data_IF_071511590349
#
_entry.id   IF_071511590349
#
_cell.length_a   1.000
_cell.length_b   1.000
_cell.length_c   1.000
_cell.angle_alpha   90.00
_cell.angle_beta   90.00
_cell.angle_gamma   90.00
#
_symmetry.space_group_name_H-M   'P 1'
#
loop_
_entity.id
_entity.type
_entity.pdbx_description
1 polymer ?
#
# COMPACT_ATOMS: atom_id res chain seq x y z
N UNK A 1 -13.24 5.18 17.85
CA UNK A 1 -14.04 3.92 18.24
C UNK A 1 -12.98 2.99 18.17
N UNK A 2 -11.68 2.82 18.87
CA UNK A 2 -10.83 1.79 19.33
C UNK A 2 -11.31 0.95 20.81
N UNK A 3 -11.21 2.28 21.11
CA UNK A 3 -11.48 1.99 22.72
C UNK A 3 -12.74 0.82 23.03
N UNK A 4 -13.88 1.08 22.85
CA UNK A 4 -14.80 -0.05 22.79
C UNK A 4 -14.51 -1.45 22.26
N UNK A 5 -13.70 -1.45 21.03
CA UNK A 5 -13.98 -3.43 20.76
C UNK A 5 -12.57 -3.75 22.00
N UNK A 6 -11.20 -3.02 22.13
CA UNK A 6 -10.51 -3.48 23.06
C UNK A 6 -11.04 -3.66 24.67
N UNK A 7 -11.91 -2.74 25.41
CA UNK A 7 -12.66 -3.27 26.12
C UNK A 7 -13.90 -4.31 26.35
N UNK A 8 -14.28 -4.18 24.67
CA UNK A 8 -15.21 -5.38 23.97
C UNK A 8 -14.48 -6.67 24.06
N UNK A 9 -13.37 -6.61 23.59
CA UNK A 9 -12.28 -8.33 23.45
C UNK A 9 -11.91 -8.54 24.88
N UNK A 10 -11.05 -7.46 25.53
CA UNK A 10 -10.93 -7.61 27.07
C UNK A 10 -11.65 -7.97 28.11
N UNK A 11 -13.29 -7.41 27.83
CA UNK A 11 -14.73 -8.14 28.40
C UNK A 11 -15.12 -9.07 27.95
N UNK A 12 -14.67 -10.19 26.77
CA UNK A 12 -15.21 -10.82 26.54
C UNK A 12 -13.98 -12.15 27.06
N UNK A 13 -12.80 -11.33 26.83
CA UNK A 13 -11.75 -12.79 27.52
C UNK A 13 -12.08 -12.75 28.96
N UNK A 14 -12.35 -12.01 29.77
CA UNK A 14 -12.68 -11.64 31.34
C UNK A 14 -13.62 -12.14 31.55
N UNK A 15 -14.62 -12.04 30.89
CA UNK A 15 -15.71 -12.59 31.47
C UNK A 15 -16.15 -14.15 30.57
N UNK A 16 -15.33 -14.42 29.84
CA UNK A 16 -15.24 -15.65 29.51
C UNK A 16 -14.37 -16.32 29.94
N UNK A 17 -13.49 -15.87 30.85
CA UNK A 17 -12.28 -16.70 32.14
C UNK A 17 -13.23 -17.03 33.09
N UNK A 18 -14.09 -15.87 33.81
CA UNK A 18 -15.15 -15.46 35.02
C UNK A 18 -16.11 -16.48 34.99
N UNK A 19 -16.64 -16.77 33.85
CA UNK A 19 -17.76 -17.83 33.72
C UNK A 19 -17.16 -18.94 33.15
N UNK A 20 -17.63 -20.11 34.23
CA UNK A 20 -17.72 -21.62 34.32
C UNK A 20 -18.24 -22.18 32.64
N UNK A 21 -18.15 -21.71 31.45
CA UNK A 21 -18.82 -21.97 30.84
C UNK A 21 -18.05 -23.13 30.07
N UNK A 22 -17.99 -23.40 28.99
CA UNK A 22 -17.02 -24.41 28.32
C UNK A 22 -17.11 -23.55 26.76
N UNK A 23 -17.49 -22.81 26.77
CA UNK A 23 -17.48 -21.73 25.65
C UNK A 23 -16.83 -20.50 25.70
N UNK A 24 -16.11 -20.66 26.33
CA UNK A 24 -14.75 -19.42 26.53
C UNK A 24 -13.66 -19.91 25.87
N UNK A 25 -13.52 -20.96 26.55
CA UNK A 25 -12.17 -21.65 26.30
C UNK A 25 -12.48 -21.72 24.45
N UNK A 26 -12.87 -22.24 23.82
CA UNK A 26 -12.80 -22.54 22.32
C UNK A 26 -12.52 -21.38 21.47
N UNK A 27 -12.91 -19.90 21.92
CA UNK A 27 -12.71 -19.22 21.07
C UNK A 27 -10.81 -18.60 21.09
N UNK A 28 -10.59 -18.52 22.15
CA UNK A 28 -9.13 -18.59 22.69
C UNK A 28 -8.49 -19.66 22.56
N UNK A 29 -8.96 -20.82 22.52
CA UNK A 29 -7.99 -22.01 21.52
C UNK A 29 -8.09 -22.21 20.19
N UNK A 30 -9.56 -21.37 19.74
CA UNK A 30 -9.52 -21.46 18.19
C UNK A 30 -8.14 -19.85 17.89
N UNK A 31 -8.40 -19.11 18.83
CA UNK A 31 -7.38 -17.67 18.13
C UNK A 31 -5.53 -18.47 18.55
N UNK A 32 -5.77 -18.87 19.33
CA UNK A 32 -4.25 -19.71 19.77
C UNK A 32 -4.09 -20.46 18.69
N UNK A 33 -4.73 -22.02 18.29
CA UNK A 33 -4.49 -22.43 17.58
C UNK A 33 -4.16 -21.79 16.01
N UNK A 34 -5.27 -20.84 15.25
CA UNK A 34 -5.40 -19.61 13.99
C UNK A 34 -3.65 -19.42 14.05
N UNK A 35 -3.27 -18.18 15.41
CA UNK A 35 -2.70 -17.87 15.69
C UNK A 35 -0.66 -18.53 15.70
N UNK A 36 -0.82 -19.72 16.31
CA UNK A 36 0.16 -20.09 16.02
C UNK A 36 0.28 -21.10 15.19
N UNK A 37 -0.90 -21.06 14.56
CA UNK A 37 -0.68 -21.86 13.56
C UNK A 37 -0.56 -23.48 13.51
N UNK A 38 -1.09 -24.04 14.81
CA UNK A 38 -1.11 -25.16 14.93
C UNK A 38 -2.28 -26.13 14.49
N UNK A 39 -3.29 -25.77 14.35
CA UNK A 39 -4.08 -26.07 13.17
C UNK A 39 -4.21 -26.78 12.05
N UNK A 40 -4.69 -27.83 11.67
CA UNK A 40 -5.66 -27.75 10.42
C UNK A 40 -6.39 -27.16 9.74
N UNK A 41 -6.15 -25.79 8.90
CA UNK A 41 -6.59 -24.65 8.76
C UNK A 41 -8.05 -25.03 8.17
N UNK A 42 -8.84 -26.57 7.88
CA UNK A 42 -9.39 -27.23 7.37
C UNK A 42 -9.48 -27.08 5.91
N UNK A 43 -8.06 -26.84 5.42
CA UNK A 43 -7.72 -27.12 4.29
C UNK A 43 -7.11 -27.94 3.75
N UNK A 44 -6.32 -28.76 4.93
CA UNK A 44 -5.00 -29.61 4.69
C UNK A 44 -3.79 -29.25 4.15
N UNK A 45 -3.37 -28.21 4.17
CA UNK A 45 -2.48 -27.20 3.24
C UNK A 45 -1.57 -26.65 4.75
N UNK A 46 -1.44 -26.52 5.87
CA UNK A 46 -0.52 -26.27 7.13
C UNK A 46 0.05 -27.29 7.00
N UNK A 47 1.29 -27.30 6.86
CA UNK A 47 3.05 -28.05 7.26
C UNK A 47 3.34 -27.35 8.56
N UNK A 48 3.07 -28.19 9.51
CA UNK A 48 3.58 -27.93 10.73
C UNK A 48 4.57 -27.99 11.16
N UNK A 49 5.78 -28.96 10.09
CA UNK A 49 7.07 -29.31 9.75
C UNK A 49 7.60 -27.90 10.09
N UNK A 50 6.91 -26.96 8.52
CA UNK A 50 7.84 -26.12 8.01
C UNK A 50 7.58 -24.63 9.37
N UNK A 51 6.71 -24.41 9.91
CA UNK A 51 6.20 -23.90 10.71
C UNK A 51 6.80 -23.88 11.91
N UNK A 52 7.05 -24.79 12.43
CA UNK A 52 8.32 -25.19 13.76
C UNK A 52 9.12 -24.98 13.31
N UNK A 53 10.27 -25.34 12.11
CA UNK A 53 11.37 -24.64 11.68
C UNK A 53 11.31 -23.16 11.52
N UNK A 54 10.71 -22.46 10.80
CA UNK A 54 10.24 -21.22 11.13
C UNK A 54 10.30 -20.70 12.54
N UNK A 55 9.31 -21.35 13.19
CA UNK A 55 9.51 -20.99 14.50
C UNK A 55 10.82 -21.38 15.44
N UNK A 56 11.53 -22.33 15.12
CA UNK A 56 12.43 -22.43 16.13
C UNK A 56 13.67 -21.47 15.24
N UNK A 57 13.61 -21.17 14.41
CA UNK A 57 14.58 -20.10 13.82
C UNK A 57 14.34 -18.45 14.25
N UNK A 58 13.12 -18.23 14.13
CA UNK A 58 12.81 -16.41 15.02
C UNK A 58 13.50 -16.71 16.67
N UNK A 59 12.80 -17.82 17.08
CA UNK A 59 13.29 -17.51 18.43
C UNK A 59 14.61 -18.00 19.08
N UNK A 60 15.52 -18.17 17.36
CA UNK A 60 16.69 -18.46 18.21
C UNK A 60 17.22 -19.97 18.37
N UNK A 61 16.00 -20.76 18.53
CA UNK A 61 16.35 -22.30 19.72
C UNK A 61 17.10 -23.41 18.53
N UNK A 62 17.65 -23.24 17.51
CA UNK A 62 18.36 -23.60 16.34
C UNK A 62 19.78 -22.83 16.25
N UNK A 63 19.59 -21.34 16.17
CA UNK A 63 20.90 -20.58 15.65
C UNK A 63 20.89 -19.55 16.67
N UNK A 64 21.27 -19.74 17.69
CA UNK A 64 21.64 -18.58 18.27
C UNK A 64 22.35 -17.34 17.41
N UNK A 65 21.53 -16.56 17.85
CA UNK A 65 22.07 -14.99 17.26
C UNK A 65 23.44 -14.31 17.41
N UNK A 66 23.63 -14.86 18.72
CA UNK A 66 25.05 -14.18 19.10
C UNK A 66 26.41 -14.53 18.74
N UNK A 67 25.92 -16.41 18.47
CA UNK A 67 26.92 -17.24 17.42
C UNK A 67 27.08 -17.06 16.32
N UNK A 68 26.66 -16.52 15.87
CA UNK A 68 25.83 -17.34 14.60
C UNK A 68 26.67 -15.86 13.63
N UNK A 69 27.51 -16.60 12.44
CA UNK A 69 28.02 -15.59 11.43
C UNK A 69 26.67 -14.93 10.75
N UNK A 70 26.71 -13.76 10.93
CA UNK A 70 25.30 -13.05 10.12
C UNK A 70 25.07 -13.28 8.48
N UNK A 71 25.71 -13.74 7.60
CA UNK A 71 25.66 -14.08 6.43
C UNK A 71 24.99 -15.29 7.06
N UNK A 72 25.26 -16.58 7.46
CA UNK A 72 24.74 -17.30 7.72
C UNK A 72 23.05 -17.52 7.97
N UNK A 73 22.90 -16.25 9.00
CA UNK A 73 22.05 -16.23 9.51
C UNK A 73 20.93 -15.36 8.52
N UNK A 74 21.73 -14.65 7.21
CA UNK A 74 21.06 -14.07 6.01
C UNK A 74 20.44 -14.97 5.11
N UNK A 75 21.19 -16.17 4.97
CA UNK A 75 21.55 -16.75 3.78
C UNK A 75 19.70 -17.76 4.54
N UNK A 76 19.94 -17.92 5.50
CA UNK A 76 19.19 -18.99 5.95
C UNK A 76 17.83 -18.31 6.00
N UNK A 77 17.44 -16.89 6.69
CA UNK A 77 16.34 -16.32 6.73
C UNK A 77 15.60 -16.04 4.81
N UNK A 78 16.87 -16.05 4.23
CA UNK A 78 16.27 -15.94 2.78
C UNK A 78 15.77 -17.02 2.45
N UNK A 79 16.25 -18.05 2.36
CA UNK A 79 15.62 -19.75 2.22
C UNK A 79 14.45 -20.20 3.21
N UNK A 80 14.23 -19.09 3.90
CA UNK A 80 12.64 -19.43 4.32
C UNK A 80 11.76 -18.11 4.22
N UNK A 81 12.28 -17.35 3.72
CA UNK A 81 11.02 -16.35 3.24
C UNK A 81 10.85 -16.65 1.68
N UNK A 82 12.24 -17.14 1.20
CA UNK A 82 11.57 -18.18 -0.42
C UNK A 82 10.65 -18.85 -0.89
N UNK A 83 10.60 -19.99 0.44
CA UNK A 83 9.85 -21.07 0.81
C UNK A 83 8.25 -20.75 0.64
N UNK A 84 8.35 -19.76 1.48
CA UNK A 84 7.05 -18.93 2.26
C UNK A 84 6.12 -18.06 1.35
N UNK A 85 7.26 -17.06 0.54
CA UNK A 85 6.87 -15.53 -0.13
C UNK A 85 6.67 -16.50 -1.90
N UNK A 86 7.26 -16.79 -2.41
CA UNK A 86 8.00 -17.35 -4.40
C UNK A 86 7.83 -18.82 -4.22
N UNK A 87 6.13 -19.52 -3.46
CA UNK A 87 6.51 -21.19 -3.92
C UNK A 87 6.61 -21.07 -5.44
N UNK A 88 7.25 -21.96 -6.01
CA UNK A 88 7.58 -21.99 -7.50
C UNK A 88 8.17 -21.02 -7.53
N UNK A 89 8.36 -20.18 -7.44
CA UNK A 89 8.99 -19.04 -7.78
C UNK A 89 8.22 -17.88 -8.68
N UNK A 90 7.23 -17.72 -8.00
CA UNK A 90 6.40 -16.58 -8.43
C UNK A 90 5.90 -16.11 -7.03
N UNK A 91 5.36 -15.16 -6.91
CA UNK A 91 4.99 -14.03 -5.84
C UNK A 91 4.13 -14.73 -5.51
N UNK A 92 3.30 -15.46 -4.90
CA UNK A 92 2.13 -16.02 -4.57
C UNK A 92 2.13 -16.29 -2.48
N UNK A 93 1.03 -15.54 -1.82
CA UNK A 93 0.42 -15.44 -0.64
C UNK A 93 -0.04 -16.89 -0.34
N UNK A 94 -0.35 -17.67 -0.52
CA UNK A 94 -1.41 -18.73 -0.64
C UNK A 94 -0.24 -19.58 0.94
N UNK A 95 1.27 -19.89 0.56
CA UNK A 95 1.63 -20.04 1.42
C UNK A 95 2.11 -19.25 3.00
N UNK A 96 2.53 -18.45 2.53
CA UNK A 96 2.44 -16.53 4.13
C UNK A 96 1.01 -16.38 4.37
N UNK A 97 0.02 -16.74 3.92
CA UNK A 97 -1.14 -16.39 4.30
C UNK A 97 -2.37 -17.95 5.05
N UNK A 98 -0.93 -19.16 5.28
CA UNK A 98 -1.29 -19.88 5.96
C UNK A 98 -1.03 -19.91 7.52
N UNK A 99 -0.07 -19.04 7.83
CA UNK A 99 0.50 -18.53 8.67
C UNK A 99 0.73 -17.16 9.09
N UNK A 100 0.00 -16.05 8.69
CA UNK A 100 0.22 -14.85 8.39
C UNK A 100 1.28 -14.22 9.36
N UNK A 101 1.01 -14.66 10.82
CA UNK A 101 2.02 -14.29 12.47
C UNK A 101 3.43 -14.93 11.92
N UNK A 102 3.26 -16.29 11.95
CA UNK A 102 4.82 -17.02 11.60
C UNK A 102 5.51 -16.45 9.98
N UNK A 103 4.81 -15.80 9.51
CA UNK A 103 5.52 -15.26 8.31
C UNK A 103 5.69 -13.50 8.82
N UNK A 104 5.15 -12.74 9.10
CA UNK A 104 5.41 -11.26 9.91
C UNK A 104 6.45 -11.23 10.91
N UNK A 105 6.97 -12.68 11.72
CA UNK A 105 7.67 -13.09 12.52
C UNK A 105 9.24 -13.05 11.92
N UNK A 106 8.88 -13.64 10.65
CA UNK A 106 10.32 -14.56 10.08
C UNK A 106 10.47 -12.86 9.35
N UNK A 107 9.45 -12.13 8.45
CA UNK A 107 10.29 -10.81 8.29
C UNK A 107 10.58 -9.73 9.26
N UNK A 108 9.86 -9.76 10.03
CA UNK A 108 10.61 -9.11 11.64
C UNK A 108 12.28 -9.66 11.69
N UNK A 109 12.45 -10.40 11.88
CA UNK A 109 13.86 -11.19 12.09
C UNK A 109 14.78 -11.53 10.51
N UNK A 110 14.06 -11.34 9.53
CA UNK A 110 15.02 -10.53 8.60
C UNK A 110 14.98 -9.27 8.53
N UNK A 111 14.40 -8.52 9.04
CA UNK A 111 14.49 -6.81 9.01
C UNK A 111 15.66 -6.61 9.94
N UNK A 112 15.72 -7.33 11.26
CA UNK A 112 16.69 -7.21 11.94
C UNK A 112 17.66 -7.57 11.63
N UNK A 113 18.14 -9.17 11.21
CA UNK A 113 19.50 -9.14 10.30
C UNK A 113 19.94 -8.05 9.48
N UNK A 114 18.88 -7.61 8.34
CA UNK A 114 19.49 -6.95 7.30
C UNK A 114 20.38 -5.64 8.04
N UNK A 115 19.81 -4.89 8.83
CA UNK A 115 19.96 -3.75 9.31
C UNK A 115 21.05 -3.78 10.09
N UNK A 116 21.76 -5.22 10.71
CA UNK A 116 22.73 -5.32 11.60
C UNK A 116 23.94 -5.04 10.66
N UNK A 117 24.06 -5.66 9.49
CA UNK A 117 25.07 -5.93 8.13
C UNK A 117 25.29 -4.03 8.11
N UNK A 118 24.55 -2.93 7.97
CA UNK A 118 24.70 -2.06 8.60
C UNK A 118 25.26 -1.06 7.28
N UNK A 119 24.96 -1.41 6.00
CA UNK A 119 24.94 -0.46 5.05
C UNK A 119 23.90 0.29 4.69
N UNK A 120 24.05 1.57 4.34
CA UNK A 120 22.53 2.67 4.15
C UNK A 120 21.52 2.32 3.09
N UNK A 121 21.84 0.98 2.25
CA UNK A 121 21.48 0.58 1.08
C UNK A 121 20.15 -0.38 1.87
N UNK A 122 20.71 -1.08 2.90
CA UNK A 122 19.99 -2.10 3.26
C UNK A 122 18.47 -1.20 4.57
N UNK A 123 18.52 -0.23 4.65
CA UNK A 123 17.77 0.55 5.26
C UNK A 123 16.23 1.04 4.77
N UNK A 124 16.66 1.14 3.45
CA UNK A 124 14.95 1.27 2.38
C UNK A 124 14.47 -0.20 2.69
N UNK A 125 15.14 -1.17 2.15
CA UNK A 125 14.79 -2.66 2.32
C UNK A 125 14.19 -3.02 3.66
N UNK A 126 14.75 -2.81 4.75
CA UNK A 126 14.21 -2.98 5.74
C UNK A 126 12.89 -2.65 5.96
N UNK A 127 12.83 -1.29 5.47
CA UNK A 127 11.24 -0.52 6.16
C UNK A 127 10.69 -1.41 4.80
N UNK A 128 10.55 -2.09 4.46
CA UNK A 128 9.92 -2.93 2.92
C UNK A 128 9.42 -3.79 4.04
N UNK A 129 10.68 -4.70 3.75
CA UNK A 129 10.35 -5.83 4.88
C UNK A 129 9.50 -5.61 5.92
N UNK A 130 9.40 -4.59 6.82
CA UNK A 130 8.51 -4.31 7.77
C UNK A 130 7.21 -3.80 7.26
N UNK A 131 7.12 -2.78 6.13
CA UNK A 131 5.73 -2.68 5.57
C UNK A 131 4.96 -4.32 5.15
N UNK A 132 5.52 -5.40 4.50
CA UNK A 132 5.22 -6.49 4.10
C UNK A 132 4.74 -7.25 5.38
N UNK A 133 5.92 -7.60 6.71
CA UNK A 133 5.12 -7.83 7.77
C UNK A 133 4.29 -7.19 8.53
N UNK A 134 3.65 -6.03 8.23
CA UNK A 134 2.42 -5.09 9.14
C UNK A 134 1.10 -5.90 8.22
N UNK A 135 1.70 -6.08 6.40
CA UNK A 135 0.96 -6.05 5.75
C UNK A 135 -0.17 -7.64 6.07
N UNK A 136 0.97 -8.52 6.30
CA UNK A 136 0.47 -9.53 7.04
C UNK A 136 -0.26 -10.00 8.11
N UNK A 137 0.29 -9.34 8.74
CA UNK A 137 -0.14 -8.95 10.47
C UNK A 137 -1.61 -8.56 10.05
N UNK A 138 -1.86 -7.35 9.72
CA UNK A 138 -3.31 -7.15 9.34
C UNK A 138 -4.38 -8.09 8.29
N UNK A 139 -3.58 -8.59 7.98
CA UNK A 139 -4.36 -9.54 6.96
C UNK A 139 -5.66 -10.45 7.36
N UNK A 140 -5.46 -10.96 8.96
CA UNK A 140 -6.68 -11.50 9.50
C UNK A 140 -6.57 -10.76 11.26
N UNK A 141 -5.56 -10.21 12.07
CA UNK A 141 -5.21 -9.88 13.12
C UNK A 141 -5.30 -8.45 13.44
N UNK A 142 -6.03 -7.66 12.65
CA UNK A 142 -5.79 -6.20 12.73
C UNK A 142 -6.78 -5.66 13.77
N UNK A 143 -8.25 -6.81 14.21
CA UNK A 143 -8.72 -6.26 15.08
C UNK A 143 -8.38 -6.37 16.93
N UNK A 144 -7.77 -7.28 16.25
CA UNK A 144 -6.76 -7.84 17.74
C UNK A 144 -5.42 -7.12 18.82
N UNK A 145 -5.06 -6.16 18.02
CA UNK A 145 -4.55 -5.41 18.78
C UNK A 145 -3.21 -6.05 19.42
N UNK A 146 -3.08 -5.68 20.77
CA UNK A 146 -1.60 -5.84 21.91
C UNK A 146 -2.26 -7.62 22.04
N UNK A 147 -3.64 -8.04 21.70
CA UNK A 147 -3.67 -9.42 22.13
C UNK A 147 -2.63 -10.30 21.31
N UNK A 148 -2.30 -10.24 20.20
CA UNK A 148 -0.92 -10.58 19.51
C UNK A 148 -0.04 -11.52 20.27
N UNK A 149 0.38 -10.46 21.23
CA UNK A 149 1.78 -11.29 22.02
C UNK A 149 1.68 -12.50 22.59
N UNK A 150 0.20 -12.78 22.91
CA UNK A 150 0.30 -14.25 23.68
C UNK A 150 0.47 -15.56 22.58
N UNK A 151 0.31 -14.89 21.77
CA UNK A 151 0.90 -15.66 20.17
C UNK A 151 2.63 -16.52 20.65
N UNK A 152 2.61 -17.86 19.96
CA UNK A 152 3.93 -18.20 20.16
C UNK A 152 5.18 -17.40 18.77
N UNK A 153 4.50 -16.31 18.29
CA UNK A 153 5.22 -15.61 17.52
C UNK A 153 5.99 -14.55 18.30
N UNK A 154 7.20 -13.95 18.11
CA UNK A 154 7.98 -12.93 18.81
C UNK A 154 7.38 -11.75 17.70
N UNK A 155 6.33 -11.23 17.61
CA UNK A 155 5.57 -10.51 17.15
C UNK A 155 5.00 -8.69 17.95
N UNK A 156 5.43 -7.99 17.69
CA UNK A 156 4.56 -6.76 18.22
C UNK A 156 4.72 -6.01 17.62
N UNK A 157 3.20 -5.17 17.82
CA UNK A 157 2.85 -4.29 16.75
C UNK A 157 3.23 -2.77 17.41
N UNK A 158 3.63 -2.39 18.24
CA UNK A 158 4.19 -1.52 18.56
C UNK A 158 5.41 -1.29 18.01
N UNK A 159 6.27 -2.26 18.33
CA UNK A 159 8.02 -2.50 18.03
C UNK A 159 7.37 -2.02 16.48
N UNK A 160 6.68 -2.98 15.34
CA UNK A 160 7.15 -2.93 13.86
C UNK A 160 6.43 -1.51 13.66
N UNK A 161 5.92 -1.05 14.06
CA UNK A 161 5.12 0.64 14.02
C UNK A 161 6.77 1.61 14.65
N UNK A 162 7.16 1.75 15.53
CA UNK A 162 8.31 2.18 15.95
C UNK A 162 9.39 2.04 15.06
N UNK A 163 9.79 0.94 14.57
CA UNK A 163 10.85 0.46 13.39
C UNK A 163 10.70 0.97 12.21
N UNK A 164 9.50 1.14 11.72
CA UNK A 164 8.88 1.69 10.65
C UNK A 164 9.43 3.29 10.39
N UNK A 165 8.80 3.87 11.66
CA UNK A 165 9.05 5.10 11.92
C UNK A 165 9.98 5.66 11.62
N UNK A 166 11.21 4.93 12.40
CA UNK A 166 12.80 5.49 12.57
C UNK A 166 13.50 4.56 11.21
N UNK A 167 13.08 3.93 10.68
CA UNK A 167 13.78 3.62 9.31
C UNK A 167 13.13 4.81 8.17
N UNK A 168 12.28 5.00 8.36
CA UNK A 168 11.81 5.79 7.65
C UNK A 168 12.06 7.30 7.18
N UNK A 169 12.47 8.04 8.96
CA UNK A 169 12.98 8.89 8.95
C UNK A 169 14.61 8.99 8.42
N UNK A 170 15.21 7.83 8.62
CA UNK A 170 16.25 8.02 8.03
C UNK A 170 16.42 7.59 6.17
N UNK A 171 15.77 6.96 5.68
CA UNK A 171 15.33 7.10 4.79
C UNK A 171 14.86 8.58 3.99
N UNK A 172 14.39 9.23 4.82
CA UNK A 172 14.10 10.61 4.12
C UNK A 172 15.33 11.78 3.92
N UNK A 173 16.38 11.09 4.82
CA UNK A 173 17.65 12.00 4.48
C UNK A 173 18.61 11.59 3.51
N UNK A 174 18.20 10.51 3.10
CA UNK A 174 19.07 9.53 2.29
C UNK A 174 18.47 9.30 1.03
N UNK A 175 17.23 10.15 0.33
CA UNK A 175 16.57 9.60 -1.12
C UNK A 175 17.63 10.26 -1.73
N UNK A 176 18.14 9.46 -2.88
CA UNK A 176 19.06 10.43 -3.78
C UNK A 176 18.26 9.64 -5.18
N UNK A 177 18.21 10.48 -6.12
CA UNK A 177 17.39 10.37 -6.64
C UNK A 177 18.21 9.72 -7.58
N UNK A 178 18.31 7.92 -8.46
CA UNK A 178 19.14 7.26 -9.19
C UNK A 178 18.59 8.14 -10.52
N UNK A 179 20.23 8.36 -10.91
CA UNK A 179 20.27 8.86 -12.53
C UNK A 179 19.73 7.89 -13.24
N UNK A 180 18.75 7.56 -14.09
CA UNK A 180 18.72 6.67 -15.08
C UNK A 180 18.75 7.57 -16.46
N UNK A 181 18.78 7.17 -17.46
CA UNK A 181 18.09 7.71 -19.07
C UNK A 181 16.57 7.93 -18.51
N UNK A 182 16.37 8.98 -18.97
CA UNK A 182 14.77 9.59 -19.08
C UNK A 182 13.89 8.49 -20.06
N UNK A 183 13.05 8.42 -19.68
CA UNK A 183 11.83 7.51 -20.48
C UNK A 183 11.45 8.47 -21.95
N UNK A 184 11.16 8.37 -22.63
CA UNK A 184 10.35 9.14 -23.82
C UNK A 184 9.23 9.64 -23.85
N UNK A 185 9.11 11.14 -23.50
CA UNK A 185 8.34 11.31 -23.15
C UNK A 185 6.70 11.40 -23.49
N UNK A 186 6.03 10.96 -22.46
CA UNK A 186 4.44 10.32 -23.05
C UNK A 186 3.73 11.09 -24.34
N UNK A 187 3.25 10.94 -25.03
CA UNK A 187 2.49 11.57 -26.11
C UNK A 187 0.75 11.04 -26.05
N UNK A 188 0.72 9.75 -25.44
CA UNK A 188 -0.78 9.73 -24.94
C UNK A 188 -1.22 9.45 -23.72
N UNK A 189 -1.65 10.09 -22.96
CA UNK A 189 -2.30 10.28 -21.51
C UNK A 189 -3.69 10.26 -21.43
N UNK A 190 -3.91 9.19 -20.23
CA UNK A 190 -5.07 9.12 -19.94
C UNK A 190 -5.22 9.19 -18.08
N UNK A 191 -6.12 9.82 -17.54
CA UNK A 191 -6.79 10.15 -16.58
C UNK A 191 -8.13 9.41 -16.01
N UNK A 192 -7.61 8.29 -15.48
CA UNK A 192 -8.79 7.75 -15.19
C UNK A 192 -9.36 7.68 -13.42
N UNK A 193 -10.45 7.70 -13.43
CA UNK A 193 -11.25 7.80 -11.70
C UNK A 193 -12.31 7.42 -11.98
N UNK A 194 -12.38 6.49 -10.40
CA UNK A 194 -13.94 6.45 -10.40
C UNK A 194 -14.65 6.64 -8.54
N UNK A 195 -15.64 6.79 -8.57
CA UNK A 195 -15.77 7.09 -6.93
C UNK A 195 -17.82 6.58 -6.98
N UNK A 196 -17.91 5.64 -6.33
CA UNK A 196 -19.25 5.24 -5.87
C UNK A 196 -19.40 5.74 -4.49
N UNK A 197 -19.97 7.06 -4.42
CA UNK A 197 -20.57 7.36 -2.93
C UNK A 197 -22.07 7.47 -3.22
N UNK A 198 -23.36 7.62 -2.05
CA UNK A 198 -24.24 7.95 -2.05
C UNK A 198 -24.66 9.15 -2.44
N UNK A 199 -25.42 9.65 -3.15
CA UNK A 199 -25.40 11.19 -3.87
C UNK A 199 -26.07 12.04 -3.07
N UNK A 200 -26.44 11.58 -2.07
CA UNK A 200 -27.70 11.89 -1.02
C UNK A 200 -26.93 12.35 0.15
N UNK A 201 -26.10 12.13 0.40
CA UNK A 201 -24.67 12.18 1.60
C UNK A 201 -23.80 12.96 1.20
N UNK A 202 -23.08 13.16 0.20
CA UNK A 202 -21.69 14.02 -0.64
C UNK A 202 -22.01 14.33 -1.84
N UNK A 203 -21.63 15.58 -2.49
CA UNK A 203 -20.87 16.11 -3.43
C UNK A 203 -19.91 15.70 -3.77
N UNK A 204 -18.95 15.07 -2.91
CA UNK A 204 -17.59 14.44 -3.51
C UNK A 204 -17.81 14.11 -5.45
N UNK A 205 -18.49 13.43 -5.61
CA UNK A 205 -18.55 12.56 -7.19
C UNK A 205 -18.78 13.61 -7.82
N UNK A 206 -19.43 14.69 -7.76
CA UNK A 206 -19.57 16.23 -8.64
C UNK A 206 -17.99 17.00 -8.66
N UNK A 207 -17.80 17.10 -7.23
CA UNK A 207 -16.14 17.90 -7.16
C UNK A 207 -15.07 17.20 -7.66
N UNK A 208 -15.11 15.80 -7.22
CA UNK A 208 -14.15 15.01 -8.19
C UNK A 208 -14.31 15.01 -9.56
N UNK A 209 -15.32 14.70 -10.10
CA UNK A 209 -15.30 14.74 -11.55
C UNK A 209 -14.85 16.16 -11.97
N UNK A 210 -15.48 17.37 -11.62
CA UNK A 210 -15.16 18.51 -12.48
C UNK A 210 -14.10 19.33 -12.32
N UNK A 211 -13.41 18.67 -11.16
CA UNK A 211 -11.82 19.30 -10.77
C UNK A 211 -10.83 18.23 -12.09
N UNK A 212 -11.02 17.43 -12.16
CA UNK A 212 -10.43 16.06 -13.05
C UNK A 212 -10.70 16.40 -14.13
N UNK A 213 -12.03 16.72 -14.66
CA UNK A 213 -12.33 16.94 -16.28
C UNK A 213 -11.45 18.65 -16.29
N UNK A 214 -11.93 19.21 -15.75
CA UNK A 214 -11.10 20.69 -15.98
C UNK A 214 -10.17 20.60 -16.10
N UNK A 215 -8.75 19.70 -15.09
CA UNK A 215 -7.05 19.56 -15.66
C UNK A 215 -7.16 18.71 -16.79
N UNK A 216 -7.49 17.45 -17.37
CA UNK A 216 -7.48 16.77 -18.20
C UNK A 216 -7.64 17.83 -19.36
N UNK A 217 -9.32 18.51 -19.17
CA UNK A 217 -9.36 19.49 -20.61
C UNK A 217 -7.96 20.36 -20.71
N UNK A 218 -7.45 21.24 -19.64
CA UNK A 218 -6.07 21.78 -19.75
C UNK A 218 -5.71 21.94 -20.52
N UNK A 219 -5.03 20.27 -20.25
CA UNK A 219 -3.79 19.49 -20.61
C UNK A 219 -3.73 18.49 -21.84
N UNK A 220 -5.17 18.65 -21.83
CA UNK A 220 -5.42 17.65 -23.25
C UNK A 220 -5.47 16.09 -23.27
N UNK A 221 -5.38 15.64 -22.30
CA UNK A 221 -5.37 14.27 -21.49
C UNK A 221 -6.72 13.68 -21.96
N UNK A 222 -7.13 12.70 -22.25
CA UNK A 222 -7.94 11.80 -22.23
C UNK A 222 -8.29 11.74 -20.60
N UNK A 223 -9.68 11.88 -20.09
CA UNK A 223 -10.53 11.23 -19.21
C UNK A 223 -11.81 10.38 -19.14
N UNK A 224 -11.55 9.55 -18.11
CA UNK A 224 -12.38 8.17 -18.13
C UNK A 224 -12.73 8.04 -16.77
N UNK A 225 -14.17 7.82 -16.61
CA UNK A 225 -15.16 7.48 -15.23
C UNK A 225 -15.94 6.41 -15.31
N UNK A 226 -15.68 5.83 -16.61
CA UNK A 226 -16.87 5.02 -16.33
C UNK A 226 -16.13 3.79 -15.89
N UNK A 227 -17.20 2.92 -14.56
CA UNK A 227 -17.25 1.62 -14.16
C UNK A 227 -16.43 0.78 -14.83
N UNK A 228 -15.65 0.10 -14.68
CA UNK A 228 -15.46 -1.31 -15.56
C UNK A 228 -16.69 -2.44 -15.58
N UNK A 229 -17.10 -2.46 -14.29
CA UNK A 229 -18.02 -3.32 -13.61
C UNK A 229 -19.05 -2.47 -12.91
N UNK A 230 -20.21 -2.70 -13.28
CA UNK A 230 -21.68 -1.76 -12.44
C UNK A 230 -21.68 -2.50 -11.47
N UNK A 231 -21.00 -3.74 -10.91
CA UNK A 231 -21.85 -4.09 -9.99
C UNK A 231 -20.73 -4.61 -8.96
N UNK A 232 -19.17 -4.01 -9.28
CA UNK A 232 -18.03 -4.51 -8.76
C UNK A 232 -17.78 -2.78 -7.93
N UNK A 233 -17.32 -3.31 -6.52
CA UNK A 233 -16.64 -2.09 -5.79
C UNK A 233 -15.79 -1.17 -6.22
N UNK A 234 -15.73 0.13 -5.82
CA UNK A 234 -15.01 0.97 -6.37
C UNK A 234 -13.35 0.37 -6.26
N UNK A 235 -12.80 -0.34 -4.99
CA UNK A 235 -11.38 -0.78 -5.64
C UNK A 235 -11.40 -1.76 -6.39
N UNK A 236 -11.95 -2.74 -6.82
CA UNK A 236 -11.97 -4.09 -7.98
C UNK A 236 -12.12 -2.52 -9.05
N UNK A 237 -13.00 -1.94 -9.67
CA UNK A 237 -12.99 -0.86 -10.65
C UNK A 237 -12.34 0.26 -10.74
N UNK A 238 -11.06 0.09 -10.05
CA UNK A 238 -9.84 1.04 -10.38
C UNK A 238 -9.30 -0.25 -10.90
N UNK A 239 -8.92 -0.99 -10.16
CA UNK A 239 -7.76 -2.09 -11.09
C UNK A 239 -8.34 -2.13 -12.97
N UNK A 240 -9.96 -2.68 -12.82
CA UNK A 240 -10.41 -3.06 -14.13
C UNK A 240 -10.48 -1.89 -14.94
N UNK A 241 -10.69 -0.73 -14.69
CA UNK A 241 -10.73 0.39 -15.39
C UNK A 241 -9.19 0.87 -16.23
N UNK A 242 -8.46 0.74 -15.13
CA UNK A 242 -7.19 0.67 -15.77
C UNK A 242 -6.33 0.14 -17.00
N UNK A 243 -7.14 -1.56 -16.34
CA UNK A 243 -6.65 -2.71 -17.31
C UNK A 243 -7.23 -2.41 -18.56
N UNK A 244 -8.27 -2.15 -18.69
CA UNK A 244 -9.50 -2.15 -19.98
C UNK A 244 -8.65 -0.91 -21.18
N UNK A 245 -8.28 0.27 -20.28
CA UNK A 245 -7.87 1.48 -20.99
C UNK A 245 -5.92 0.69 -21.47
N UNK A 246 -5.52 0.43 -21.07
CA UNK A 246 -4.36 -0.58 -21.33
C UNK A 246 -4.37 -1.25 -22.48
N UNK A 247 -5.43 -2.10 -22.54
CA UNK A 247 -5.57 -2.56 -23.77
C UNK A 247 -6.27 -2.08 -24.88
N UNK A 248 -7.47 -1.29 -24.86
CA UNK A 248 -7.70 -0.44 -25.78
C UNK A 248 -7.01 0.40 -26.68
N UNK A 249 -5.81 0.95 -26.18
CA UNK A 249 -5.01 1.64 -26.95
C UNK A 249 -3.91 1.15 -27.60
N UNK A 250 -4.00 1.39 -28.75
CA UNK A 250 -2.48 0.93 -29.27
C UNK A 250 -2.09 2.47 -29.92
N UNK A 251 -1.25 2.79 -28.28
CA UNK A 251 -0.76 3.89 -28.83
C UNK A 251 -0.93 4.91 -27.61
N UNK A 252 -1.44 3.92 -26.62
CA UNK A 252 -1.05 4.96 -24.70
C UNK A 252 0.08 4.48 -24.66
N UNK A 253 0.69 5.69 -23.67
CA UNK A 253 2.03 5.54 -23.12
C UNK A 253 2.06 5.20 -21.32
N UNK A 254 1.05 6.15 -20.63
CA UNK A 254 0.90 6.64 -19.21
C UNK A 254 -0.94 6.50 -19.22
N UNK A 255 -1.25 5.85 -18.29
CA UNK A 255 -2.54 6.23 -17.20
C UNK A 255 -2.07 6.47 -15.74
N UNK A 256 -2.76 7.70 -15.61
CA UNK A 256 -2.85 8.07 -14.24
C UNK A 256 -4.19 7.46 -13.96
N UNK A 257 -4.14 6.84 -12.47
CA UNK A 257 -5.29 6.42 -11.79
C UNK A 257 -5.16 7.93 -10.76
N UNK A 258 -6.34 8.30 -10.14
CA UNK A 258 -6.60 8.72 -8.88
C UNK A 258 -7.52 9.03 -8.09
N UNK A 259 -7.48 8.75 -6.77
CA UNK A 259 -9.18 8.56 -6.49
C UNK A 259 -9.94 9.53 -6.42
N UNK A 260 -11.58 9.11 -5.95
CA UNK A 260 -12.23 10.18 -6.33
C UNK A 260 -12.06 11.59 -5.15
N UNK A 261 -11.24 11.11 -4.25
CA UNK A 261 -11.22 12.02 -2.94
C UNK A 261 -9.74 12.23 -2.83
N UNK A 262 -9.22 12.82 -4.34
CA UNK A 262 -7.92 13.30 -4.58
C UNK A 262 -8.01 14.67 -5.37
N UNK A 263 -7.57 15.74 -5.71
CA UNK A 263 -7.85 17.04 -6.15
C UNK A 263 -6.76 17.44 -7.37
N UNK A 264 -6.48 18.18 -8.27
CA UNK A 264 -5.47 18.17 -8.77
C UNK A 264 -5.85 20.39 -8.16
N UNK A 265 -4.21 20.65 -8.05
CA UNK A 265 -4.07 22.31 -7.05
C UNK A 265 -3.37 22.72 -7.66
N UNK A 266 -2.09 22.18 -8.50
CA UNK A 266 -1.89 23.28 -9.09
C UNK A 266 -2.05 22.77 -10.71
N UNK A 267 -2.62 23.43 -11.60
CA UNK A 267 -2.70 23.86 -12.91
C UNK A 267 -1.33 23.46 -13.81
N UNK A 268 -0.29 23.77 -13.26
CA UNK A 268 0.89 23.87 -13.79
C UNK A 268 1.55 22.91 -14.09
N UNK A 269 1.98 22.06 -12.95
CA UNK A 269 1.93 20.68 -12.78
C UNK A 269 1.70 19.67 -14.38
N UNK A 270 2.50 19.34 -14.87
CA UNK A 270 2.04 18.14 -16.20
C UNK A 270 2.53 16.81 -15.69
N UNK A 271 1.79 15.77 -16.41
CA UNK A 271 2.56 14.07 -16.20
C UNK A 271 3.44 14.36 -17.23
N UNK A 272 3.74 14.85 -17.99
CA UNK A 272 4.54 14.91 -18.90
C UNK A 272 6.01 15.42 -18.00
N UNK A 273 6.23 16.32 -17.46
CA UNK A 273 6.70 16.78 -16.46
C UNK A 273 7.84 16.10 -15.29
N UNK A 274 6.22 15.71 -15.08
CA UNK A 274 6.08 14.11 -13.75
C UNK A 274 7.19 13.51 -14.05
N UNK A 275 6.91 12.79 -15.11
CA UNK A 275 7.44 11.09 -15.71
C UNK A 275 8.86 11.87 -16.15
N UNK A 276 9.64 12.78 -16.82
CA UNK A 276 10.82 13.47 -16.59
C UNK A 276 11.54 13.36 -15.66
N UNK A 277 10.69 13.89 -14.68
CA UNK A 277 11.50 14.27 -13.61
C UNK A 277 11.89 13.15 -12.66
N UNK A 278 10.72 11.97 -12.42
CA UNK A 278 10.82 10.86 -11.70
C UNK A 278 11.16 9.37 -11.87
N UNK A 279 11.03 9.08 -13.80
CA UNK A 279 11.16 7.87 -14.17
C UNK A 279 12.31 7.89 -14.93
N UNK A 280 12.95 6.32 -15.26
CA UNK A 280 13.57 6.40 -16.30
C UNK A 280 12.88 5.29 -17.06
N UNK A 281 13.28 5.14 -17.99
CA UNK A 281 12.94 3.54 -19.35
C UNK A 281 12.86 2.54 -18.78
N UNK A 282 13.26 2.26 -17.36
CA UNK A 282 12.91 0.88 -16.80
C UNK A 282 11.84 0.88 -16.19
N UNK A 283 11.38 1.96 -15.74
CA UNK A 283 10.16 2.04 -14.74
C UNK A 283 8.71 2.07 -15.29
N UNK A 284 7.99 1.30 -14.71
CA UNK A 284 6.62 0.94 -15.12
C UNK A 284 5.36 1.84 -14.07
N UNK A 285 5.56 1.46 -13.51
CA UNK A 285 5.17 2.10 -12.15
C UNK A 285 5.27 3.20 -11.20
N UNK A 286 4.81 4.42 -11.20
CA UNK A 286 5.25 5.83 -10.27
C UNK A 286 4.47 5.41 -9.41
N UNK A 287 4.96 5.64 -7.96
CA UNK A 287 3.93 5.63 -6.75
C UNK A 287 4.29 6.26 -5.53
N UNK A 288 3.56 6.48 -4.42
CA UNK A 288 4.49 6.84 -3.35
C UNK A 288 3.79 5.80 -1.85
N UNK A 289 4.63 6.30 -1.48
CA UNK A 289 4.51 5.21 0.18
C UNK A 289 3.70 6.61 0.77
N UNK A 290 3.16 6.36 1.90
CA UNK A 290 2.41 7.49 3.04
C UNK A 290 2.76 6.70 4.21
N UNK A 291 2.68 7.58 5.09
CA UNK A 291 2.89 7.06 6.55
C UNK A 291 2.50 5.32 7.39
N UNK A 292 1.57 5.11 6.15
CA UNK A 292 1.40 3.78 6.79
C UNK A 292 1.89 2.77 6.03
N UNK A 293 2.30 3.01 4.70
CA UNK A 293 2.26 1.48 3.63
C UNK A 293 3.01 2.67 2.06
N UNK A 294 2.81 1.63 1.10
CA UNK A 294 2.12 1.77 -0.54
C UNK A 294 1.11 2.75 -0.26
N UNK A 295 0.95 3.82 -1.22
CA UNK A 295 -0.28 4.38 -1.20
C UNK A 295 -1.10 4.18 -2.66
N UNK A 296 -2.05 3.31 -3.15
CA UNK A 296 -2.74 3.50 -4.36
C UNK A 296 -3.85 4.50 -4.61
N UNK A 297 -3.84 5.89 -4.09
CA UNK A 297 -5.12 6.52 -4.53
C UNK A 297 -4.17 7.35 -5.27
N UNK A 298 -3.26 7.80 -5.46
CA UNK A 298 -2.64 8.51 -6.65
C UNK A 298 -1.04 7.69 -7.89
N UNK A 299 -1.20 6.94 -8.41
CA UNK A 299 -0.40 6.47 -9.15
C UNK A 299 0.08 6.73 -10.76
N UNK A 300 1.01 6.70 -11.57
CA UNK A 300 0.79 6.23 -12.74
C UNK A 300 1.30 5.35 -13.37
N UNK A 301 1.28 4.55 -14.17
CA UNK A 301 1.47 3.00 -14.82
C UNK A 301 1.29 3.37 -16.21
N UNK A 302 2.52 2.77 -16.74
CA UNK A 302 3.02 2.81 -18.08
C UNK A 302 2.63 2.27 -18.89
N UNK A 303 1.89 1.61 -19.98
CA UNK A 303 1.54 0.86 -20.86
C UNK A 303 2.70 -0.59 -21.44
N UNK A 304 2.45 -1.52 -20.49
CA UNK A 304 3.79 -2.30 -20.56
C UNK A 304 3.19 -3.87 -20.33
N UNK A 305 3.43 -5.07 -20.73
CA UNK A 305 3.10 -6.01 -20.32
C UNK A 305 3.55 -6.26 -19.08
N UNK A 306 4.59 -5.88 -18.62
CA UNK A 306 4.75 -6.15 -17.09
C UNK A 306 3.54 -5.52 -16.23
N UNK A 307 2.64 -3.86 -16.51
CA UNK A 307 2.48 -3.14 -16.12
C UNK A 307 0.44 -4.20 -16.36
N UNK A 308 0.32 -4.61 -17.41
CA UNK A 308 -0.78 -5.93 -17.56
C UNK A 308 -0.47 -6.96 -16.98
N UNK A 309 0.70 -7.31 -16.46
CA UNK A 309 0.90 -8.46 -15.90
C UNK A 309 0.22 -8.53 -14.43
N UNK A 310 0.90 -7.44 -13.60
CA UNK A 310 0.46 -6.58 -12.29
C UNK A 310 -0.93 -6.56 -11.88
N UNK A 311 -1.24 -5.86 -13.30
CA UNK A 311 -3.08 -5.84 -12.91
C UNK A 311 -3.89 -7.34 -12.95
N UNK A 312 -3.18 -8.14 -13.77
CA UNK A 312 -3.54 -9.43 -13.71
C UNK A 312 -3.61 -10.14 -12.39
N UNK A 313 -2.84 -10.36 -11.99
CA UNK A 313 -2.22 -10.88 -10.68
C UNK A 313 -2.87 -10.13 -9.63
N UNK A 314 -2.77 -8.58 -9.61
CA UNK A 314 -3.83 -8.25 -8.15
C UNK A 314 -5.47 -8.98 -8.34
N UNK A 315 -5.59 -8.92 -9.58
CA UNK A 315 -7.28 -9.27 -10.21
C UNK A 315 -7.50 -10.52 -9.44
N UNK A 316 -6.50 -11.64 -9.46
CA UNK A 316 -6.56 -12.79 -8.84
C UNK A 316 -6.17 -13.12 -7.87
N UNK A 317 -5.55 -12.43 -6.84
CA UNK A 317 -5.57 -12.47 -5.63
C UNK A 317 -6.71 -11.77 -4.82
N UNK A 318 -7.67 -11.08 -5.49
CA UNK A 318 -8.76 -10.37 -5.39
C UNK A 318 -9.98 -11.42 -5.15
N UNK A 319 -9.55 -13.00 -6.44
CA UNK A 319 -10.82 -13.33 -6.98
C UNK A 319 -10.00 -14.56 -5.85
N UNK A 320 -8.87 -14.77 -5.75
CA UNK A 320 -8.67 -16.52 -5.11
C UNK A 320 -9.49 -16.49 -3.40
N UNK A 321 -9.87 -17.79 -3.48
CA UNK A 321 -10.86 -18.25 -2.60
C UNK A 321 -10.29 -17.68 -1.19
N UNK A 322 -11.33 -17.48 -0.31
CA UNK A 322 -10.76 -17.42 1.33
C UNK A 322 -9.90 -18.35 1.70
N UNK A 323 -9.36 -18.70 2.94
CA UNK A 323 -8.43 -17.04 2.93
C UNK A 323 -7.34 -16.71 2.76
N UNK A 324 -7.30 -17.17 1.36
CA UNK A 324 -6.22 -16.46 0.93
C UNK A 324 -6.17 -15.31 -0.13
N UNK A 325 -7.76 -14.55 -0.56
CA UNK A 325 -8.24 -13.68 -0.85
C UNK A 325 -7.98 -12.36 -0.19
N UNK A 326 -7.40 -11.20 -0.95
CA UNK A 326 -7.08 -10.01 -0.62
C UNK A 326 -8.62 -9.02 -0.62
N UNK A 327 -9.79 -9.75 -1.14
CA UNK A 327 -11.31 -9.20 -1.21
C UNK A 327 -11.77 -8.00 0.31
N UNK A 328 -11.44 -9.08 0.90
CA UNK A 328 -11.74 -9.13 2.36
C UNK A 328 -10.72 -7.71 3.26
N UNK A 329 -9.63 -7.62 2.84
CA UNK A 329 -8.69 -7.16 3.37
C UNK A 329 -8.94 -5.19 3.52
N UNK A 330 -8.32 -4.76 4.80
CA UNK A 330 -8.80 -3.39 4.85
C UNK A 330 -8.56 -2.57 4.10
N UNK A 331 -7.73 -2.71 3.33
CA UNK A 331 -7.00 -1.84 2.30
C UNK A 331 -6.83 -2.46 1.16
N UNK A 332 -7.93 -3.23 0.57
CA UNK A 332 -8.54 -3.87 -0.78
C UNK A 332 -7.60 -4.13 -1.65
N UNK A 333 -7.46 -3.13 -3.08
CA UNK A 333 -6.49 -3.70 -3.95
C UNK A 333 -4.88 -2.86 -3.58
N UNK A 334 -4.82 -2.43 -2.60
CA UNK A 334 -3.67 -1.76 -2.05
C UNK A 334 -2.66 -3.01 -1.38
N UNK A 335 -3.65 -3.61 -0.75
CA UNK A 335 -3.07 -4.92 0.10
C UNK A 335 -2.21 -6.05 -1.11
N UNK A 336 -3.13 -6.16 -1.87
CA UNK A 336 -2.16 -7.49 -3.64
C UNK A 336 -1.24 -6.52 -3.94
N UNK A 337 -1.82 -5.11 -4.39
CA UNK A 337 -0.26 -4.97 -5.04
C UNK A 337 0.84 -4.46 -4.56
N UNK A 338 0.86 -3.87 -2.93
CA UNK A 338 2.03 -3.97 -2.12
C UNK A 338 2.43 -5.51 -1.75
N UNK A 339 2.06 -6.38 -1.36
CA UNK A 339 2.14 -8.09 -1.62
C UNK A 339 3.10 -8.22 -3.07
N UNK A 340 3.00 -8.07 -3.81
CA UNK A 340 3.41 -8.15 -5.58
C UNK A 340 4.35 -7.35 -6.10
N UNK A 341 4.64 -6.61 -5.49
CA UNK A 341 5.37 -5.53 -5.68
C UNK A 341 6.73 -5.69 -4.79
N UNK A 342 6.61 -5.78 -3.18
CA UNK A 342 7.47 -6.22 -2.55
C UNK A 342 7.74 -7.26 -2.03
N UNK A 343 7.37 -8.55 -2.61
CA UNK A 343 8.05 -9.78 -2.26
C UNK A 343 9.52 -10.03 -3.41
N UNK A 344 9.51 -9.59 -4.79
CA UNK A 344 10.35 -9.60 -5.48
C UNK A 344 11.84 -8.90 -4.97
N UNK A 345 11.49 -7.54 -4.46
CA UNK A 345 12.24 -6.67 -3.60
C UNK A 345 13.25 -6.87 -2.90
N UNK A 346 12.53 -7.43 -1.39
CA UNK A 346 12.87 -7.87 -0.31
C UNK A 346 13.83 -9.47 -0.25
N UNK A 347 13.58 -10.08 -1.71
CA UNK A 347 14.13 -10.93 -1.69
C UNK A 347 15.55 -10.57 -2.79
N UNK A 348 15.57 -9.76 -3.39
CA UNK A 348 16.50 -8.99 -3.99
C UNK A 348 17.92 -8.84 -3.03
N UNK A 349 18.40 -9.68 -3.25
CA UNK A 349 20.09 -9.16 -2.47
C UNK A 349 21.14 -7.29 -3.43
N UNK A 350 20.68 -7.21 -3.63
CA UNK A 350 21.39 -6.11 -4.56
C UNK A 350 21.45 -5.07 -3.99
N UNK A 351 22.77 -4.21 -4.01
CA UNK A 351 22.92 -3.20 -2.96
C UNK A 351 21.86 -1.54 -3.69
N UNK A 352 21.32 -2.18 -4.71
CA UNK A 352 20.64 -1.07 -5.20
C UNK A 352 18.94 -0.92 -4.84
N UNK A 353 18.66 -2.53 -4.72
CA UNK A 353 17.40 -2.81 -4.28
C UNK A 353 16.62 -1.29 -3.33
N UNK A 354 15.45 -1.09 -3.45
CA UNK A 354 14.70 -0.44 -2.68
C UNK A 354 13.76 -1.40 -1.49
N UNK A 355 13.96 -2.10 -1.90
CA UNK A 355 12.53 -2.90 -1.36
C UNK A 355 11.59 -3.20 -2.19
N UNK A 356 11.18 -2.89 -3.37
CA UNK A 356 10.30 -2.85 -4.50
C UNK A 356 11.04 -3.63 -5.35
N UNK A 357 9.94 -4.42 -6.10
CA UNK A 357 10.10 -5.06 -7.47
C UNK A 357 10.64 -3.95 -8.52
N UNK A 358 11.90 -4.40 -9.42
CA UNK A 358 12.60 -3.96 -10.56
C UNK A 358 11.11 -3.17 -11.71
N UNK A 359 11.25 -1.88 -12.20
CA UNK A 359 10.19 -1.18 -12.60
C UNK A 359 9.44 -0.20 -11.67
N UNK A 360 9.22 -0.55 -10.44
CA UNK A 360 9.06 0.46 -9.79
C UNK A 360 9.85 1.36 -8.95
N UNK A 361 9.09 2.58 -9.28
CA UNK A 361 9.91 4.15 -8.82
C UNK A 361 9.16 4.14 -7.87
N UNK A 362 9.44 4.70 -6.63
CA UNK A 362 9.20 5.31 -5.42
C UNK A 362 9.04 6.77 -5.61
N UNK A 363 8.02 7.88 -5.51
CA UNK A 363 8.25 9.14 -5.68
C UNK A 363 7.84 9.75 -4.03
N UNK A 364 8.75 11.12 -3.63
CA UNK A 364 8.00 11.31 -2.38
C UNK A 364 6.39 11.67 -2.74
N UNK A 365 5.35 11.40 -1.17
CA UNK A 365 4.93 11.56 -1.14
C UNK A 365 4.06 12.55 -1.01
N UNK A 366 4.71 13.93 -1.01
CA UNK A 366 4.59 15.33 -1.23
C UNK A 366 4.29 15.71 -2.85
N UNK A 367 5.14 14.85 -3.51
CA UNK A 367 5.12 15.00 -4.66
C UNK A 367 3.97 14.40 -5.63
N UNK A 368 2.83 13.45 -5.48
CA UNK A 368 1.99 12.96 -6.04
C UNK A 368 0.36 12.56 -4.78
N UNK A 369 0.74 13.15 -3.98
CA UNK A 369 -0.24 12.26 -2.61
C UNK A 369 -0.23 12.79 -1.36
N UNK A 370 -0.35 14.46 -1.50
CA UNK A 370 -0.03 15.10 -0.51
C UNK A 370 -1.28 15.34 0.43
N UNK A 371 -1.49 15.38 1.86
CA UNK A 371 -2.46 15.03 2.68
C UNK A 371 -2.52 16.55 3.35
N UNK A 372 -3.98 16.89 3.14
CA UNK A 372 -4.45 17.87 3.76
C UNK A 372 -4.07 18.41 5.68
N UNK A 373 -3.69 19.23 6.18
CA UNK A 373 -2.87 19.35 7.49
C UNK A 373 -3.47 18.40 8.76
N UNK A 374 -5.33 18.45 8.76
CA UNK A 374 -6.11 17.87 9.48
C UNK A 374 -5.52 16.95 9.39
N UNK A 375 -5.56 16.13 8.85
CA UNK A 375 -6.16 14.20 7.99
C UNK A 375 -4.28 14.01 8.39
N UNK A 376 -3.24 14.72 8.12
CA UNK A 376 -1.59 14.39 7.89
C UNK A 376 -1.46 14.55 9.79
N UNK A 377 -1.48 14.95 10.17
CA UNK A 377 -1.51 15.36 11.73
C UNK A 377 -1.98 14.51 12.53
N UNK A 378 -2.91 13.77 12.35
CA UNK A 378 -4.19 12.66 13.34
C UNK A 378 -3.86 11.65 12.91
N UNK A 379 -2.89 11.17 11.92
CA UNK A 379 -1.70 9.93 12.18
C UNK A 379 -1.46 9.85 13.45
N UNK A 380 -1.82 8.96 14.81
CA UNK A 380 -1.34 8.87 16.07
C UNK A 380 0.24 7.79 15.75
N UNK A 381 0.35 7.28 14.40
CA UNK A 381 1.64 5.97 14.31
C UNK A 381 2.70 6.57 13.48
N UNK A 382 2.22 7.60 12.59
CA UNK A 382 3.30 8.33 11.68
C UNK A 382 3.20 9.61 11.18
N UNK A 383 4.09 10.49 10.79
CA UNK A 383 3.16 11.60 9.98
C UNK A 383 3.00 11.41 8.50
N UNK A 384 2.35 11.91 8.35
CA UNK A 384 2.06 12.01 6.40
C UNK A 384 2.54 13.79 5.79
N UNK A 385 3.17 13.65 5.13
CA UNK A 385 3.46 14.88 4.08
C UNK A 385 2.46 15.69 4.07
N UNK A 386 2.55 16.99 4.55
CA UNK A 386 1.58 17.68 4.89
C UNK A 386 1.43 18.42 3.24
N UNK A 387 0.19 18.54 2.97
CA UNK A 387 0.00 19.46 1.57
C UNK A 387 0.13 21.13 1.84
N UNK A 388 0.95 21.48 0.90
CA UNK A 388 1.62 22.88 0.91
C UNK A 388 0.75 23.58 -0.32
N UNK A 389 0.56 24.89 -0.39
CA UNK A 389 0.28 25.95 -1.67
C UNK A 389 1.67 25.87 -3.07
N UNK A 390 0.95 24.86 -3.99
CA UNK A 390 1.96 24.61 -5.31
C UNK A 390 1.89 23.17 -5.15
N UNK A 391 1.83 22.09 -3.94
CA UNK A 391 1.99 20.91 -4.38
C UNK A 391 0.67 20.75 -5.72
N UNK A 392 0.98 19.24 -6.38
CA UNK A 392 0.52 19.16 -7.58
C UNK A 392 -0.97 18.51 -7.39
N UNK A 393 -0.94 17.86 -6.09
CA UNK A 393 -2.13 17.04 -5.87
C UNK A 393 -2.58 17.05 -4.09
N UNK A 394 -3.93 17.09 -4.02
CA UNK A 394 -4.24 16.77 -2.46
C UNK A 394 -4.89 15.58 -2.25
N UNK A 395 -4.98 14.58 -1.61
CA UNK A 395 -5.42 13.42 -0.90
C UNK A 395 -6.14 13.52 0.59
N UNK A 396 -7.38 13.16 0.24
CA UNK A 396 -8.13 12.89 1.52
C UNK A 396 -8.02 11.86 1.92
N UNK A 397 -7.07 10.90 1.89
CA UNK A 397 -7.07 9.62 2.66
C UNK A 397 -7.77 9.55 4.28
N UNK A 398 -9.04 8.81 4.26
CA UNK A 398 -9.04 8.44 5.69
C UNK A 398 -9.24 9.49 6.36
N UNK A 399 -9.74 10.41 5.41
CA UNK A 399 -10.89 11.69 6.43
C UNK A 399 -12.63 11.29 6.86
N UNK A 400 -13.22 10.71 6.07
CA UNK A 400 -14.36 10.40 6.64
C UNK A 400 -13.94 9.40 8.00
N UNK A 401 -12.81 8.45 8.19
CA UNK A 401 -12.69 7.75 9.44
C UNK A 401 -12.06 8.25 10.28
N UNK A 402 -11.28 9.55 10.08
CA UNK A 402 -10.61 10.74 10.81
C UNK A 402 -11.05 11.62 11.75
N UNK A 403 -11.85 12.56 10.93
CA UNK A 403 -12.46 13.24 10.82
C UNK A 403 -14.25 13.05 10.90
N UNK A 404 -14.89 14.08 11.49
CA UNK A 404 -16.38 14.26 11.34
C UNK A 404 -16.62 14.23 9.85
N UNK A 405 -17.80 13.67 9.22
CA UNK A 405 -18.55 14.34 7.90
C UNK A 405 -18.84 15.69 7.59
N UNK A 406 -19.53 16.31 8.40
CA UNK A 406 -19.03 17.96 8.06
C UNK A 406 -17.99 18.30 7.92
N UNK A 407 -17.21 18.33 8.81
CA UNK A 407 -15.57 18.65 9.00
C UNK A 407 -15.07 18.36 7.27
N UNK A 408 -14.96 16.75 7.06
CA UNK A 408 -14.41 16.25 5.86
C UNK A 408 -15.14 16.71 4.36
N UNK A 409 -16.32 17.12 4.37
CA UNK A 409 -17.15 17.53 3.23
C UNK A 409 -16.65 19.61 2.96
N UNK A 410 -17.06 19.33 4.53
CA UNK A 410 -16.57 20.93 4.33
C UNK A 410 -14.59 21.68 3.68
N UNK A 411 -14.33 20.53 4.12
CA UNK A 411 -12.84 20.71 3.61
C UNK A 411 -12.55 20.36 1.89
N UNK A 412 -13.64 19.24 1.46
CA UNK A 412 -13.55 18.68 0.20
C UNK A 412 -14.04 20.35 -0.66
N UNK A 413 -14.89 20.44 -0.43
CA UNK A 413 -15.68 21.40 -0.94
C UNK A 413 -15.09 22.83 -1.12
N UNK A 414 -13.88 23.24 0.07
CA UNK A 414 -12.84 24.06 0.20
C UNK A 414 -11.80 24.11 -0.77
N UNK A 415 -11.24 22.79 -1.09
CA UNK A 415 -10.05 22.88 -2.18
C UNK A 415 -10.64 22.36 -3.20
N UNK A 416 -11.96 22.08 -3.65
CA UNK A 416 -12.48 22.12 -4.44
C UNK A 416 -12.56 23.08 -5.28
N UNK A 417 -13.23 24.03 -4.71
CA UNK A 417 -13.87 25.60 -4.75
C UNK A 417 -12.06 26.44 -5.60
N UNK A 418 -11.08 26.45 -4.71
CA UNK A 418 -9.71 26.70 -4.96
C UNK A 418 -9.00 26.56 -6.10
N UNK A 419 -9.20 25.32 -6.06
CA UNK A 419 -8.74 24.08 -7.73
C UNK A 419 -9.59 24.82 -8.52
N UNK A 420 -11.07 24.80 -8.79
CA UNK A 420 -11.61 25.16 -9.74
C UNK A 420 -11.24 26.71 -10.12
N UNK A 421 -10.96 27.73 -9.17
CA UNK A 421 -10.69 29.01 -9.65
C UNK A 421 -9.25 29.18 -10.31
N UNK A 422 -8.00 27.95 -9.68
CA UNK A 422 -7.24 28.05 -10.55
C UNK A 422 -6.77 27.52 -11.50
N UNK A 423 -7.73 26.48 -12.17
CA UNK A 423 -7.76 25.83 -13.32
C UNK A 423 -9.18 27.09 -14.24
N UNK A 424 -9.72 27.45 -13.61
CA UNK A 424 -10.67 28.59 -14.92
C UNK A 424 -9.32 30.15 -14.95
N UNK A 425 -8.41 30.57 -14.19
CA UNK A 425 -7.29 31.02 -14.47
C UNK A 425 -6.22 30.70 -15.12
N UNK A 426 -5.85 29.45 -14.99
CA UNK A 426 -4.74 28.91 -16.69
C UNK A 426 -5.33 28.20 -17.65
N UNK A 427 -6.77 27.93 -17.42
CA UNK A 427 -7.34 27.94 -19.24
C UNK A 427 -7.48 29.01 -20.14
N UNK A 428 -7.96 30.31 -19.64
CA UNK A 428 -8.48 31.66 -19.89
C UNK A 428 -7.02 31.96 -20.12
N UNK A 429 -5.77 31.99 -19.17
CA UNK A 429 -4.57 32.65 -19.77
C UNK A 429 -3.90 31.81 -21.22
N UNK A 430 -4.24 30.01 -20.95
CA UNK A 430 -3.99 29.72 -22.19
C UNK A 430 -4.83 29.85 -23.85
N UNK A 431 -5.94 30.43 -23.48
CA UNK A 431 -6.58 31.03 -24.49
C UNK A 431 -6.16 32.47 -25.36
N UNK A 432 -5.60 33.44 -24.40
CA UNK A 432 -5.42 34.17 -24.81
C UNK A 432 -4.24 34.28 -25.66
N UNK A 433 -2.98 33.27 -25.02
CA UNK A 433 -1.38 33.08 -25.78
C UNK A 433 -1.51 32.74 -27.21
N UNK A 434 -3.09 31.88 -27.27
CA UNK A 434 -3.47 31.24 -28.71
C UNK A 434 -3.82 32.15 -30.13
N UNK A 435 -4.49 33.20 -29.46
CA UNK A 435 -4.75 34.20 -30.41
C UNK A 435 -3.23 34.33 -31.38
N UNK A 436 -3.56 34.41 -32.71
CA UNK A 436 -2.34 34.78 -33.67
C UNK A 436 -2.75 36.35 -33.37
N UNK A 437 -1.33 37.04 -33.69
CA UNK A 437 -0.95 38.61 -33.84
C UNK A 437 -1.50 38.63 -35.46
#
# INVERSE_FOLDING_TARGET
MPLINLLLLSALVLRCTAAESPRGHWLLDKFLAEGNCDGDSGLGLTNPQRWNEIHAFVTGAELPFDDTPLDALLGRALDLLSDVLVPYGIPDPTIALECPLGTSSLLHVYADIVLAFGEDAFGSRALRVIHLAKLLYFHRFGDLGDAISISRWPVDLSRLVALASQLRQAEAGNRRHEAGPSPPLPSSIIIVSFGHYPHNNTQLPYWSRTNKEAYAQLRGYGFSRSPANQHAHAWRNKIEAIQRRLQQGNGLDWVMWVDCDAFFMNPDETIEDFVERWATEEDHLLISEDANMLNSAVFLLRNSDWSRALLNRVLSLLDAPSPFSYRDNQYHEQSPLQYLLLVPGILDLSSNSTGYAAGVRLVPQKSLNAYPKETALRSSIMVHDVYEEGDWIVSFNGCGSLLDNPTCEGMLAEHHRVSMEKLSKASLASTTLAEPA
#
